data_IF_833016149482
#
_entry.id   IF_833016149482
#
_cell.length_a   1.000
_cell.length_b   1.000
_cell.length_c   1.000
_cell.angle_alpha   90.00
_cell.angle_beta   90.00
_cell.angle_gamma   90.00
#
_symmetry.space_group_name_H-M   'P 1'
#
loop_
_entity.id
_entity.type
_entity.pdbx_description
1 polymer ?
#
# COMPACT_ATOMS: atom_id res chain seq x y z
N UNK A 1 8.49 -11.63 5.27
CA UNK A 1 7.37 -10.85 5.29
C UNK A 1 7.37 -9.72 4.33
N UNK A 2 6.25 -9.82 3.32
CA UNK A 2 6.51 -8.38 2.11
C UNK A 2 6.78 -7.35 2.91
N UNK A 3 7.84 -6.54 2.16
CA UNK A 3 8.81 -5.63 3.27
C UNK A 3 7.99 -4.19 2.99
N UNK A 4 6.96 -3.84 3.78
CA UNK A 4 6.43 -2.72 3.78
C UNK A 4 7.40 -1.51 3.80
N UNK A 5 7.85 -1.48 3.05
CA UNK A 5 8.61 0.07 3.22
C UNK A 5 8.59 1.00 4.30
N UNK A 6 7.63 1.96 3.65
CA UNK A 6 7.54 3.20 3.84
C UNK A 6 5.98 3.89 4.92
N UNK A 7 5.09 3.24 4.75
CA UNK A 7 3.53 3.68 5.27
C UNK A 7 2.75 3.10 5.42
N UNK A 8 2.02 2.69 6.37
CA UNK A 8 0.47 2.13 6.48
C UNK A 8 -0.34 3.35 6.90
N UNK A 9 -1.66 3.53 5.77
CA UNK A 9 -2.65 4.52 6.35
C UNK A 9 -3.60 4.04 5.91
N UNK A 10 -4.60 4.01 7.32
CA UNK A 10 -5.64 3.60 7.13
C UNK A 10 -6.71 5.10 7.08
N UNK A 11 -7.05 4.73 6.19
CA UNK A 11 -8.37 5.17 4.92
C UNK A 11 -9.69 5.47 6.09
N UNK A 12 -10.11 4.11 6.41
CA UNK A 12 -11.38 4.37 6.80
C UNK A 12 -11.64 3.14 8.16
N UNK A 13 -12.54 2.73 8.73
CA UNK A 13 -12.26 1.27 9.27
C UNK A 13 -12.09 0.31 8.87
N UNK A 14 -12.41 -0.26 7.39
CA UNK A 14 -12.23 -1.33 6.73
C UNK A 14 -11.24 -0.96 5.80
N UNK A 15 -10.71 -0.01 5.47
CA UNK A 15 -9.50 0.21 4.48
C UNK A 15 -8.57 0.94 5.10
N UNK A 16 -7.56 0.19 4.35
CA UNK A 16 -5.97 0.33 4.05
C UNK A 16 -5.14 0.96 2.87
N UNK A 17 -4.82 2.26 2.96
CA UNK A 17 -3.60 1.51 1.76
C UNK A 17 -2.25 1.67 2.45
N UNK A 18 -1.65 0.73 1.37
CA UNK A 18 -0.12 0.52 1.38
C UNK A 18 0.89 1.22 0.40
N UNK A 19 1.86 1.64 0.87
CA UNK A 19 2.64 2.11 -0.09
C UNK A 19 4.02 1.18 -0.31
N UNK A 20 4.02 0.55 -1.19
CA UNK A 20 4.51 -0.57 -1.97
C UNK A 20 5.94 -0.29 -2.67
N UNK A 21 7.13 -0.86 -2.83
CA UNK A 21 8.32 -0.73 -3.75
C UNK A 21 7.58 -1.55 -5.16
N UNK A 22 7.03 -2.41 -4.95
CA UNK A 22 6.85 -3.35 -6.38
C UNK A 22 5.62 -4.09 -5.73
N UNK A 23 4.16 -3.57 -6.93
CA UNK A 23 3.18 -4.11 -6.34
C UNK A 23 2.64 -5.85 -6.83
N UNK A 24 3.66 -5.77 -8.13
CA UNK A 24 3.42 -7.16 -8.51
C UNK A 24 3.95 -8.17 -7.89
N UNK A 25 4.52 -8.13 -6.61
CA UNK A 25 5.50 -9.19 -5.66
C UNK A 25 4.60 -9.00 -4.69
N UNK A 26 3.87 -7.82 -4.00
CA UNK A 26 3.29 -7.68 -2.60
C UNK A 26 1.49 -7.82 -2.55
N UNK A 27 0.97 -7.82 -3.63
CA UNK A 27 -0.03 -8.02 -3.80
C UNK A 27 -0.30 -9.61 -3.66
N UNK A 28 0.49 -10.49 -3.86
CA UNK A 28 0.57 -12.38 -3.79
C UNK A 28 0.54 -12.51 -1.95
N UNK A 29 1.84 -12.07 -1.60
CA UNK A 29 2.10 -11.77 -0.26
C UNK A 29 1.25 -11.53 1.03
N UNK A 30 0.74 -10.55 0.58
CA UNK A 30 -0.41 -9.73 1.39
C UNK A 30 -1.81 -10.81 0.88
N UNK A 31 -1.83 -11.39 0.34
CA UNK A 31 -3.09 -12.09 0.63
C UNK A 31 -2.95 -13.19 0.88
N UNK A 32 -1.75 -13.83 1.03
CA UNK A 32 -1.07 -14.90 1.76
C UNK A 32 -1.26 -14.76 3.15
N UNK A 33 -0.82 -13.62 3.72
CA UNK A 33 -0.41 -13.32 4.88
C UNK A 33 -2.30 -12.94 5.64
N UNK A 34 -2.56 -12.59 5.02
CA UNK A 34 -4.02 -11.94 5.01
C UNK A 34 -5.09 -13.69 5.56
N UNK A 35 -4.65 -14.30 4.72
CA UNK A 35 -5.51 -15.30 4.58
C UNK A 35 -5.14 -16.31 6.08
N UNK A 36 -3.55 -16.53 6.09
CA UNK A 36 -2.75 -16.86 7.45
C UNK A 36 -3.69 -16.36 8.71
N UNK A 37 -4.06 -15.11 8.66
CA UNK A 37 -4.74 -14.16 9.96
C UNK A 37 -6.25 -13.90 10.15
N UNK A 38 -6.80 -14.82 9.26
CA UNK A 38 -8.07 -15.33 9.35
C UNK A 38 -8.80 -13.96 8.46
N UNK A 39 -8.29 -12.93 8.11
CA UNK A 39 -8.91 -11.59 7.73
C UNK A 39 -9.14 -11.87 6.24
N UNK A 40 -10.74 -11.69 6.36
CA UNK A 40 -11.39 -11.25 5.32
C UNK A 40 -11.31 -10.64 4.21
N UNK A 41 -10.87 -10.39 3.10
CA UNK A 41 -10.46 -9.33 2.38
C UNK A 41 -11.66 -9.35 1.20
N UNK A 42 -12.57 -8.39 1.05
CA UNK A 42 -13.00 -7.85 -0.15
C UNK A 42 -12.88 -7.92 -1.69
N UNK A 43 -11.72 -7.37 -1.21
CA UNK A 43 -10.67 -6.33 -2.51
C UNK A 43 -9.32 -6.04 -2.18
N UNK A 44 -8.24 -6.46 -3.06
CA UNK A 44 -7.34 -5.91 -3.00
C UNK A 44 -7.28 -5.20 -4.58
N UNK A 45 -6.47 -3.95 -4.63
CA UNK A 45 -6.75 -3.02 -6.00
C UNK A 45 -5.19 -2.45 -6.08
N UNK A 46 -4.41 -1.92 -7.07
CA UNK A 46 -3.41 -1.58 -7.50
C UNK A 46 -4.07 -0.35 -7.72
N UNK A 47 -3.49 0.73 -6.98
CA UNK A 47 -4.01 2.06 -6.92
C UNK A 47 -2.70 2.74 -7.06
N UNK A 48 -3.08 3.49 -8.99
CA UNK A 48 -2.10 4.20 -9.08
C UNK A 48 -2.32 5.98 -8.89
N UNK A 49 -1.74 6.28 -7.80
CA UNK A 49 -1.90 8.23 -7.63
C UNK A 49 -1.90 9.10 -8.91
N UNK A 50 -2.88 10.05 -9.34
CA UNK A 50 -2.24 10.86 -9.56
C UNK A 50 -1.50 11.70 -10.17
N UNK A 51 -0.57 11.68 -11.10
CA UNK A 51 0.90 12.22 -11.05
C UNK A 51 1.19 13.30 -10.15
N UNK A 52 -0.16 14.33 -10.25
CA UNK A 52 0.10 15.52 -9.26
C UNK A 52 0.55 15.25 -7.97
N UNK A 53 -0.18 13.82 -7.59
CA UNK A 53 0.27 13.76 -5.94
C UNK A 53 1.77 13.04 -5.98
N UNK A 54 1.98 12.38 -7.01
CA UNK A 54 3.21 12.17 -6.77
C UNK A 54 4.44 12.52 -6.86
N UNK A 55 4.60 14.09 -7.91
CA UNK A 55 5.15 14.84 -7.85
C UNK A 55 5.42 15.91 -6.32
N UNK A 56 3.87 16.00 -5.81
CA UNK A 56 3.95 16.72 -4.55
C UNK A 56 4.70 16.07 -3.44
N UNK A 57 4.41 15.01 -3.37
CA UNK A 57 5.78 13.77 -1.79
C UNK A 57 7.13 14.59 -2.57
N UNK A 58 7.27 13.82 -3.67
CA UNK A 58 8.70 14.02 -4.23
C UNK A 58 9.57 15.11 -3.81
N UNK A 59 8.66 16.10 -4.13
CA UNK A 59 8.91 18.06 -4.16
C UNK A 59 9.24 17.80 -2.25
N UNK A 60 8.02 17.40 -1.43
CA UNK A 60 8.26 17.58 -0.31
C UNK A 60 9.06 16.52 0.31
N UNK A 61 9.43 15.52 0.32
CA UNK A 61 10.72 14.75 0.19
C UNK A 61 11.85 15.37 -0.20
N UNK A 62 12.20 16.22 -0.80
CA UNK A 62 13.44 16.87 -1.21
C UNK A 62 13.96 18.21 -0.66
N UNK A 63 12.55 18.62 -0.07
CA UNK A 63 12.92 19.70 0.63
C UNK A 63 13.12 19.56 2.37
N UNK A 64 13.32 18.21 2.76
CA UNK A 64 12.87 18.01 4.29
C UNK A 64 14.50 17.88 4.55
#
# INVERSE_FOLDING_TARGET
LPIVRNRVRILEEDKIRLIVDEAGSTIPQLRECLAQNDIAVQSIKQYFPPLGDVIFKIMESSYA
#
